data_IF_137438693728
#
_entry.id   IF_137438693728
#
_cell.length_a   1.000
_cell.length_b   1.000
_cell.length_c   1.000
_cell.angle_alpha   90.00
_cell.angle_beta   90.00
_cell.angle_gamma   90.00
#
_symmetry.space_group_name_H-M   'P 1'
#
loop_
_entity.id
_entity.type
_entity.pdbx_description
1 polymer ?
#
# COMPACT_ATOMS: atom_id res chain seq x y z
N UNK A 1 6.58 -4.01 36.60
CA UNK A 1 5.57 -4.77 35.69
C UNK A 1 4.62 -5.23 37.09
N UNK A 2 3.57 -4.80 36.68
CA UNK A 2 2.71 -5.41 37.95
C UNK A 2 2.52 -6.79 37.82
N UNK A 3 2.61 -8.09 38.28
CA UNK A 3 2.36 -9.23 38.84
C UNK A 3 0.89 -9.59 38.83
N UNK A 4 0.58 -10.04 37.18
CA UNK A 4 -0.88 -10.53 37.51
C UNK A 4 -1.25 -12.17 38.00
N UNK A 5 -1.97 -12.04 38.70
CA UNK A 5 -2.67 -13.19 39.08
C UNK A 5 -2.95 -14.72 38.01
N UNK A 6 -2.84 -15.79 38.32
CA UNK A 6 -2.51 -17.28 37.66
C UNK A 6 -4.01 -17.29 36.60
N UNK A 7 -4.73 -16.16 36.58
CA UNK A 7 -5.80 -16.47 35.31
C UNK A 7 -5.94 -15.29 34.74
N UNK A 8 -4.96 -14.62 34.66
CA UNK A 8 -4.74 -13.41 33.78
C UNK A 8 -4.17 -13.72 32.79
N UNK A 9 -4.94 -14.06 31.12
CA UNK A 9 -4.59 -14.32 29.94
C UNK A 9 -3.73 -13.17 28.97
N UNK A 10 -2.52 -14.11 29.07
CA UNK A 10 -1.30 -12.65 28.28
C UNK A 10 -1.67 -12.10 27.13
N UNK A 11 -1.68 -11.04 26.63
CA UNK A 11 -1.81 -10.19 25.50
C UNK A 11 -0.71 -10.83 24.34
N UNK A 12 -1.48 -10.77 23.10
CA UNK A 12 -0.35 -11.32 21.97
C UNK A 12 0.76 -10.54 22.00
N UNK A 13 1.86 -11.10 22.03
CA UNK A 13 3.13 -10.04 21.85
C UNK A 13 3.17 -8.61 20.86
N UNK A 14 2.96 -8.74 19.62
CA UNK A 14 2.97 -8.15 18.60
C UNK A 14 1.63 -6.55 19.28
N UNK A 15 0.46 -6.95 20.16
CA UNK A 15 0.03 -6.51 20.88
C UNK A 15 0.36 -5.35 21.97
N UNK A 16 0.99 -5.69 22.48
CA UNK A 16 1.93 -5.48 23.69
C UNK A 16 2.61 -4.41 23.45
N UNK A 17 3.53 -4.84 22.42
CA UNK A 17 4.15 -3.54 21.66
C UNK A 17 3.38 -2.62 20.89
N UNK A 18 1.96 -2.38 20.91
CA UNK A 18 1.46 -1.90 19.57
C UNK A 18 1.59 -1.62 18.07
N UNK A 19 2.17 -3.14 17.59
CA UNK A 19 2.58 -3.08 16.46
C UNK A 19 1.19 -3.43 15.77
N UNK A 20 -0.03 -4.51 16.00
CA UNK A 20 -0.80 -4.72 15.48
C UNK A 20 -2.56 -5.02 16.19
N UNK A 21 -3.08 -3.85 15.61
CA UNK A 21 -4.47 -3.84 16.03
C UNK A 21 -4.89 -5.07 15.32
N UNK A 22 -5.46 -5.72 16.33
CA UNK A 22 -6.19 -7.36 15.91
C UNK A 22 -7.53 -7.19 15.28
N UNK A 23 -8.31 -6.34 16.12
CA UNK A 23 -9.58 -6.02 16.08
C UNK A 23 -9.73 -5.32 14.53
N UNK A 24 -9.17 -4.66 14.21
CA UNK A 24 -9.19 -3.91 12.85
C UNK A 24 -8.81 -5.06 12.02
N UNK A 25 -7.50 -5.61 11.99
CA UNK A 25 -7.03 -6.67 11.39
C UNK A 25 -8.38 -8.08 11.18
N UNK A 26 -9.38 -8.33 12.10
CA UNK A 26 -10.45 -9.52 12.38
C UNK A 26 -11.24 -8.69 11.37
N UNK A 27 -11.95 -7.29 11.55
CA UNK A 27 -12.56 -6.94 10.01
C UNK A 27 -12.14 -7.24 9.25
N UNK A 28 -10.67 -7.42 8.61
CA UNK A 28 -10.37 -7.19 7.33
C UNK A 28 -10.44 -8.38 6.51
N UNK A 29 -10.23 -9.92 7.94
CA UNK A 29 -10.14 -10.84 7.17
C UNK A 29 -11.79 -11.55 7.13
N UNK A 30 -12.73 -11.19 7.99
CA UNK A 30 -13.83 -11.45 7.27
C UNK A 30 -14.87 -11.67 6.38
N UNK A 31 -13.91 -10.41 5.48
CA UNK A 31 -14.26 -10.24 3.70
C UNK A 31 -13.88 -10.90 3.20
N UNK A 32 -13.36 -12.06 3.73
CA UNK A 32 -12.44 -13.43 3.15
C UNK A 32 -11.43 -13.41 1.57
N UNK A 33 -11.65 -11.55 1.32
CA UNK A 33 -10.76 -11.71 0.38
C UNK A 33 -9.35 -11.00 0.61
N UNK A 34 -8.65 -11.18 -0.43
CA UNK A 34 -6.60 -10.67 -0.38
C UNK A 34 -6.97 -9.24 0.24
N UNK A 35 -5.97 -9.07 0.83
CA UNK A 35 -5.45 -7.62 1.41
C UNK A 35 -4.50 -7.36 0.70
N UNK A 36 -4.82 -5.85 0.05
CA UNK A 36 -3.86 -4.86 -0.66
C UNK A 36 -3.28 -3.81 1.03
N UNK A 37 -2.06 -4.76 0.64
CA UNK A 37 -1.52 -3.88 2.60
C UNK A 37 -0.66 -2.64 2.37
N UNK A 38 -0.70 -2.04 2.69
CA UNK A 38 0.14 -0.67 2.58
C UNK A 38 0.74 0.15 3.50
N UNK A 39 2.23 0.20 3.23
CA UNK A 39 3.07 0.80 4.32
C UNK A 39 3.84 1.53 4.34
N UNK A 40 3.89 2.55 4.94
CA UNK A 40 4.42 4.11 4.48
C UNK A 40 5.85 4.11 5.40
N UNK A 41 7.12 3.50 5.36
CA UNK A 41 8.41 4.54 6.03
C UNK A 41 8.76 5.85 5.59
N UNK A 42 10.18 5.66 6.37
CA UNK A 42 10.65 7.39 6.76
C UNK A 42 11.41 7.20 5.33
N UNK A 43 11.85 6.28 4.52
CA UNK A 43 12.41 5.62 3.14
C UNK A 43 11.69 5.87 1.79
N UNK A 44 10.63 4.51 1.97
CA UNK A 44 9.98 4.35 0.60
C UNK A 44 8.13 4.23 1.33
N UNK A 45 7.29 3.63 0.12
CA UNK A 45 6.47 3.21 0.39
C UNK A 45 6.42 1.79 0.23
N UNK A 46 5.75 0.89 0.55
CA UNK A 46 6.05 -0.52 0.40
C UNK A 46 4.45 -0.85 -0.12
N UNK A 47 3.49 -1.71 -1.09
CA UNK A 47 2.56 -2.50 -1.06
C UNK A 47 2.78 -3.68 -1.50
N UNK A 48 1.87 -4.51 -1.11
CA UNK A 48 1.91 -6.01 -1.01
C UNK A 48 0.41 -6.60 -1.27
N UNK A 49 0.39 -7.55 -1.81
CA UNK A 49 -1.48 -8.70 -1.74
C UNK A 49 -0.87 -9.77 -1.15
N UNK A 50 -1.55 -9.58 0.08
CA UNK A 50 -1.56 -10.64 1.51
C UNK A 50 -2.72 -11.58 1.14
N UNK A 51 -2.69 -12.88 1.25
CA UNK A 51 -3.93 -13.68 1.55
C UNK A 51 -3.60 -14.37 3.00
N UNK A 52 -5.12 -14.43 3.44
CA UNK A 52 -4.53 -14.83 4.95
C UNK A 52 -4.76 -16.36 4.75
N UNK A 53 -3.62 -17.38 5.52
CA UNK A 53 -3.66 -18.75 5.81
C UNK A 53 -3.58 -19.07 7.72
N UNK A 54 -3.94 -20.10 8.19
CA UNK A 54 -4.25 -20.36 9.33
C UNK A 54 -2.43 -20.76 9.49
N UNK A 55 -1.55 -21.03 8.82
CA UNK A 55 -0.61 -21.35 9.49
C UNK A 55 0.43 -19.63 8.94
N UNK A 56 -0.42 -18.22 8.52
CA UNK A 56 0.14 -17.28 8.81
C UNK A 56 -0.38 -17.04 7.54
N UNK A 57 0.28 -15.49 6.99
CA UNK A 57 -0.27 -14.60 6.17
C UNK A 57 0.80 -15.18 4.66
N UNK A 58 0.23 -15.73 3.65
CA UNK A 58 1.37 -15.56 2.41
C UNK A 58 1.20 -14.25 1.65
N UNK A 59 2.66 -13.46 1.43
CA UNK A 59 2.20 -12.69 0.22
C UNK A 59 2.43 -12.86 -1.23
N UNK A 60 1.66 -12.72 -1.76
CA UNK A 60 1.88 -13.18 -3.10
C UNK A 60 2.92 -11.98 -4.00
N UNK A 61 2.34 -10.79 -3.93
CA UNK A 61 2.69 -10.15 -4.62
C UNK A 61 3.57 -8.98 -3.80
N UNK A 62 4.52 -8.11 -3.62
CA UNK A 62 5.64 -7.09 -3.14
C UNK A 62 6.13 -6.12 -4.25
N UNK A 63 5.52 -4.95 -4.38
CA UNK A 63 6.21 -4.14 -4.57
C UNK A 63 6.79 -2.62 -3.77
N UNK A 64 7.92 -2.27 -4.17
CA UNK A 64 8.29 -0.92 -3.58
C UNK A 64 8.38 0.41 -4.32
N UNK A 65 9.04 1.32 -3.40
CA UNK A 65 9.83 2.53 -3.86
C UNK A 65 10.89 2.18 -4.90
N UNK A 66 11.55 0.79 -4.46
CA UNK A 66 13.35 1.01 -4.04
C UNK A 66 12.64 -0.08 -5.76
N UNK A 67 11.87 -1.20 -5.85
CA UNK A 67 11.56 -1.68 -7.35
C UNK A 67 11.37 -0.33 -9.02
N UNK A 68 10.51 0.53 -7.90
CA UNK A 68 9.95 1.86 -8.74
C UNK A 68 11.76 2.52 -9.65
N UNK A 69 12.83 2.14 -8.84
CA UNK A 69 13.95 2.88 -9.50
C UNK A 69 14.77 1.81 -10.22
N UNK A 70 14.70 0.54 -9.27
CA UNK A 70 15.39 -1.15 -10.21
C UNK A 70 14.90 -1.31 -11.20
N UNK A 71 13.27 -1.31 -11.40
CA UNK A 71 12.87 -1.93 -12.72
C UNK A 71 11.90 -1.21 -13.48
N UNK A 72 11.83 0.20 -13.04
CA UNK A 72 10.71 1.22 -13.83
C UNK A 72 11.41 2.42 -14.20
N UNK A 73 12.55 2.46 -13.21
CA UNK A 73 13.24 3.67 -14.11
C UNK A 73 12.75 4.84 -13.56
N UNK A 74 12.45 4.84 -12.14
CA UNK A 74 12.38 6.22 -11.64
C UNK A 74 13.57 6.79 -11.43
N UNK A 75 13.98 8.19 -11.72
CA UNK A 75 15.15 8.68 -10.50
C UNK A 75 15.45 8.66 -9.30
N UNK A 76 16.60 8.11 -9.19
CA UNK A 76 17.21 7.89 -7.91
C UNK A 76 16.73 9.18 -6.89
N UNK A 77 17.18 10.38 -7.51
CA UNK A 77 17.48 11.44 -6.81
C UNK A 77 15.49 12.02 -6.55
N UNK A 78 14.88 11.86 -6.51
CA UNK A 78 13.56 11.74 -6.38
C UNK A 78 13.12 10.66 -5.48
N UNK A 79 12.04 11.29 -4.47
CA UNK A 79 11.94 10.90 -3.09
C UNK A 79 10.62 9.09 -3.81
N UNK A 80 10.99 8.56 -2.64
CA UNK A 80 10.49 6.98 -2.88
C UNK A 80 9.42 7.24 -2.29
N UNK A 81 8.72 7.87 -1.44
CA UNK A 81 7.98 8.04 -0.58
C UNK A 81 6.70 9.12 -0.14
N UNK A 82 7.13 10.46 -1.66
CA UNK A 82 5.96 11.06 -1.52
C UNK A 82 5.00 10.16 -1.90
N UNK A 83 3.79 11.29 -2.64
CA UNK A 83 2.68 11.16 -3.23
C UNK A 83 2.82 10.55 -4.26
N UNK A 84 3.58 11.00 -5.54
CA UNK A 84 3.58 10.53 -6.47
C UNK A 84 4.42 8.89 -6.92
N UNK A 85 4.94 8.57 -6.07
CA UNK A 85 5.96 7.45 -5.81
C UNK A 85 4.95 6.78 -5.25
N UNK A 86 4.38 6.69 -4.19
CA UNK A 86 3.39 6.37 -3.73
C UNK A 86 2.65 5.72 -4.22
N UNK A 87 1.71 6.59 -5.14
CA UNK A 87 0.58 6.25 -6.48
C UNK A 87 1.26 5.58 -7.33
N UNK A 88 2.61 5.87 -7.94
CA UNK A 88 3.57 3.97 -8.56
C UNK A 88 3.73 3.25 -8.06
N UNK A 89 3.70 2.91 -6.80
CA UNK A 89 3.96 1.83 -6.48
C UNK A 89 2.31 0.98 -6.10
N UNK A 90 1.51 1.65 -5.48
CA UNK A 90 0.17 1.09 -5.73
C UNK A 90 -0.22 1.15 -7.63
N UNK A 91 -0.10 1.67 -8.44
CA UNK A 91 -0.21 1.10 -9.46
C UNK A 91 0.57 0.00 -10.26
N UNK A 92 1.86 -0.01 -9.60
CA UNK A 92 2.86 -1.32 -10.24
C UNK A 92 2.44 -2.73 -9.34
N UNK A 93 2.08 -2.78 -8.46
CA UNK A 93 1.03 -3.37 -7.27
C UNK A 93 0.12 -3.74 -7.84
N UNK A 94 -0.58 -2.93 -8.42
CA UNK A 94 -2.43 -3.24 -9.11
C UNK A 94 -2.40 -4.27 -10.05
N UNK A 95 -0.93 -3.50 -11.20
CA UNK A 95 -0.88 -4.31 -12.32
C UNK A 95 -0.45 -5.82 -12.39
N UNK A 96 0.38 -5.61 -11.57
CA UNK A 96 0.90 -6.93 -11.28
C UNK A 96 -0.12 -8.53 -10.53
N UNK A 97 -0.92 -7.27 -9.39
CA UNK A 97 -1.97 -8.51 -9.18
C UNK A 97 -3.11 -8.76 -10.33
N UNK A 98 -3.66 -8.10 -10.71
CA UNK A 98 -4.29 -8.00 -12.08
C UNK A 98 -4.09 -9.16 -13.03
N UNK A 99 -2.63 -9.07 -13.53
CA UNK A 99 -1.78 -10.38 -14.16
C UNK A 99 -1.71 -11.85 -13.64
N UNK A 100 -1.62 -11.33 -12.24
CA UNK A 100 -1.85 -12.38 -11.26
C UNK A 100 -3.83 -13.22 -11.23
N UNK A 101 -4.70 -12.64 -12.01
CA UNK A 101 -5.48 -13.30 -11.45
C UNK A 101 -6.38 -13.03 -10.84
N UNK A 102 -5.77 -11.64 -9.55
CA UNK A 102 -6.62 -11.01 -8.66
C UNK A 102 -6.99 -10.28 -9.68
N UNK A 103 -8.83 -9.67 -9.08
CA UNK A 103 -9.90 -8.72 -9.96
C UNK A 103 -10.13 -7.90 -8.16
N UNK A 104 -9.81 -8.35 -6.76
CA UNK A 104 -10.77 -7.87 -5.81
C UNK A 104 -9.81 -8.16 -4.98
N UNK A 105 -9.45 -6.82 -4.14
CA UNK A 105 -9.12 -6.98 -2.64
C UNK A 105 -9.39 -5.84 -1.87
N UNK A 106 -9.19 -5.66 -0.11
CA UNK A 106 -9.20 -5.02 0.69
C UNK A 106 -8.23 -4.14 1.43
N UNK A 107 -8.21 -2.96 1.41
CA UNK A 107 -6.72 -2.14 2.21
C UNK A 107 -6.43 -1.95 3.11
N UNK A 108 -5.23 -2.75 3.49
CA UNK A 108 -5.14 -2.69 4.99
C UNK A 108 -4.31 -1.58 4.95
N UNK A 109 -4.22 -0.31 6.03
CA UNK A 109 -3.37 0.83 6.02
C UNK A 109 -2.30 -0.14 7.50
N UNK A 110 -2.83 -1.41 8.03
CA UNK A 110 -2.50 -1.24 9.54
C UNK A 110 -2.78 -0.20 9.95
N UNK A 111 -1.83 0.91 10.98
CA UNK A 111 -1.71 1.29 11.95
C UNK A 111 -1.27 2.78 12.02
N UNK A 112 -1.71 3.14 10.38
CA UNK A 112 -1.29 4.54 9.53
C UNK A 112 -2.93 5.57 9.97
N UNK A 113 -3.00 6.60 10.11
CA UNK A 113 -4.01 7.64 10.14
C UNK A 113 -5.12 7.52 9.20
N UNK A 114 -6.07 7.52 8.93
CA UNK A 114 -6.74 7.64 7.99
C UNK A 114 -7.04 8.84 7.45
N UNK A 115 -6.26 9.79 6.98
CA UNK A 115 -6.02 11.12 7.04
C UNK A 115 -6.12 10.92 5.17
N UNK A 116 -7.68 12.15 4.79
CA UNK A 116 -7.73 12.24 3.48
C UNK A 116 -6.49 12.77 2.71
N UNK A 117 -6.18 12.53 1.63
CA UNK A 117 -5.22 12.60 0.78
C UNK A 117 -3.76 12.36 1.18
N UNK A 118 -3.73 11.38 2.21
CA UNK A 118 -2.54 10.78 2.81
C UNK A 118 -1.80 9.86 1.50
N UNK A 119 -0.37 9.79 1.40
CA UNK A 119 0.76 8.85 0.64
C UNK A 119 -0.44 7.54 0.40
N UNK A 120 -0.96 6.64 1.68
CA UNK A 120 -1.38 5.39 1.82
C UNK A 120 -2.73 5.35 0.86
N UNK A 121 -3.67 6.61 0.60
CA UNK A 121 -4.80 6.85 -0.24
C UNK A 121 -4.81 7.49 -1.85
N UNK A 122 -3.13 7.98 -2.02
CA UNK A 122 -2.18 7.63 -3.06
C UNK A 122 -2.28 6.39 -4.04
N UNK A 123 -1.43 5.79 -3.02
CA UNK A 123 -1.43 3.80 -3.46
C UNK A 123 -2.44 3.06 -3.64
N UNK A 124 -3.55 3.80 -3.09
CA UNK A 124 -5.16 3.03 -3.45
C UNK A 124 -5.40 3.53 -4.82
N UNK A 125 -5.22 4.76 -4.71
CA UNK A 125 -5.89 5.42 -6.17
C UNK A 125 -4.93 4.48 -7.14
N UNK A 126 -3.49 4.60 -7.21
CA UNK A 126 -2.63 3.32 -8.16
C UNK A 126 -3.39 2.12 -8.59
N UNK A 127 -3.63 1.64 -7.16
CA UNK A 127 -4.43 0.20 -7.40
C UNK A 127 -5.62 -0.04 -8.60
N UNK A 128 -6.66 1.19 -8.01
CA UNK A 128 -7.77 1.34 -8.70
C UNK A 128 -7.44 1.15 -10.08
N UNK A 129 -6.79 2.60 -10.69
CA UNK A 129 -6.15 2.56 -11.85
C UNK A 129 -5.73 1.94 -13.05
N UNK A 130 -5.26 1.02 -12.13
CA UNK A 130 -4.37 -0.25 -12.44
C UNK A 130 -5.20 -1.68 -12.66
N UNK A 131 -6.67 -1.25 -12.57
CA UNK A 131 -8.16 -2.24 -12.76
C UNK A 131 -8.24 -3.31 -11.28
N UNK A 132 -7.49 -2.85 -9.93
CA UNK A 132 -8.06 -3.40 -9.23
C UNK A 132 -8.90 -3.18 -8.40
N UNK A 133 -10.28 -3.55 -8.03
CA UNK A 133 -11.36 -3.11 -7.25
C UNK A 133 -10.71 -3.78 -6.21
N UNK A 134 -10.86 -2.04 -5.18
CA UNK A 134 -10.68 -2.00 -3.68
C UNK A 134 -11.59 -0.77 -3.49
N UNK A 135 -13.02 -1.41 -2.41
CA UNK A 135 -14.17 -0.56 -1.89
C UNK A 135 -13.61 0.68 -1.01
N UNK A 136 -13.30 1.72 -1.70
CA UNK A 136 -12.99 3.22 -1.22
C UNK A 136 -14.35 4.48 -1.28
N UNK A 137 -14.40 5.47 -0.60
CA UNK A 137 -14.75 6.64 -0.89
C UNK A 137 -13.85 7.89 -2.03
N UNK A 138 -14.19 8.51 -2.59
CA UNK A 138 -13.20 9.53 -3.99
C UNK A 138 -12.97 10.23 -2.88
N UNK A 139 -14.18 10.93 -1.94
CA UNK A 139 -13.04 11.86 -1.22
C UNK A 139 -11.85 11.78 -0.27
N UNK A 140 -11.63 10.90 0.36
CA UNK A 140 -10.60 10.33 0.44
C UNK A 140 -8.85 10.35 -0.17
N UNK A 141 -9.11 10.32 -1.59
CA UNK A 141 -8.40 10.23 -2.81
C UNK A 141 -7.29 11.72 -2.99
N UNK A 142 -6.08 11.80 -2.96
CA UNK A 142 -5.32 13.03 -2.92
C UNK A 142 -5.56 13.34 -4.42
N UNK A 143 -5.76 14.64 -4.33
CA UNK A 143 -6.29 15.86 -5.93
C UNK A 143 -5.19 15.25 -6.89
N UNK A 144 -5.25 15.47 -7.85
CA UNK A 144 -4.69 15.24 -9.22
C UNK A 144 -2.94 15.98 -9.44
N UNK A 145 -3.16 17.03 -9.28
CA UNK A 145 -1.80 17.74 -8.74
C UNK A 145 -1.23 17.46 -7.75
N UNK A 146 -1.78 17.04 -6.76
CA UNK A 146 -0.14 16.15 -6.20
C UNK A 146 0.01 14.76 -6.11
N UNK A 147 -1.17 13.73 -6.50
CA UNK A 147 -0.45 12.67 -7.80
C UNK A 147 0.35 13.11 -8.65
N UNK A 148 0.54 14.18 -9.57
CA UNK A 148 1.17 14.54 -10.78
C UNK A 148 2.50 14.78 -9.73
N UNK A 149 2.48 15.62 -9.31
CA UNK A 149 3.64 16.29 -7.73
C UNK A 149 4.40 17.80 -8.61
N UNK A 150 3.08 18.01 -9.30
CA UNK A 150 3.10 19.74 -10.25
C UNK A 150 3.59 20.71 -9.42
N UNK A 151 2.71 20.56 -8.00
CA UNK A 151 2.66 21.83 -7.02
C UNK A 151 4.18 21.59 -6.58
N UNK A 152 5.14 20.63 -6.70
CA UNK A 152 6.69 20.68 -6.55
C UNK A 152 7.31 20.90 -7.11
N UNK A 153 7.20 20.50 -8.74
CA UNK A 153 8.49 20.52 -9.87
C UNK A 153 7.83 20.02 -11.00
N UNK A 154 7.96 20.74 -12.04
CA UNK A 154 7.34 19.70 -13.14
C UNK A 154 8.10 18.63 -13.80
N UNK A 155 9.41 18.70 -13.15
CA UNK A 155 10.51 17.29 -13.68
C UNK A 155 9.48 15.70 -13.02
N UNK A 156 8.38 15.69 -12.03
CA UNK A 156 7.85 14.93 -11.43
C UNK A 156 6.78 14.39 -12.66
N UNK A 157 5.57 14.84 -13.51
CA UNK A 157 5.04 15.17 -14.40
C UNK A 157 5.83 13.93 -15.47
N UNK A 158 6.80 14.67 -15.95
CA UNK A 158 7.65 13.42 -16.96
C UNK A 158 8.19 12.37 -16.40
N UNK A 159 8.40 12.35 -15.00
CA UNK A 159 8.98 11.36 -14.34
C UNK A 159 7.58 10.33 -14.25
N UNK A 160 6.78 10.68 -13.90
CA UNK A 160 5.18 9.48 -13.90
C UNK A 160 4.98 8.98 -14.76
N UNK A 161 5.27 10.05 -15.88
CA UNK A 161 4.43 9.71 -17.14
C UNK A 161 5.27 8.50 -17.79
N UNK A 162 6.43 8.89 -17.70
CA UNK A 162 7.47 8.13 -18.40
C UNK A 162 7.64 6.33 -17.69
N UNK A 163 7.62 6.81 -15.85
CA UNK A 163 7.43 5.13 -15.16
C UNK A 163 6.39 4.46 -15.34
N UNK A 164 5.44 5.29 -15.70
CA UNK A 164 3.74 4.71 -15.38
C UNK A 164 3.61 3.85 -17.28
N UNK A 165 3.88 4.05 -18.18
CA UNK A 165 4.49 3.56 -18.90
C UNK A 165 4.79 2.42 -19.27
N UNK A 166 6.50 2.23 -18.32
CA UNK A 166 7.43 0.96 -18.30
C UNK A 166 6.47 0.08 -17.68
N UNK A 167 5.66 0.56 -16.57
CA UNK A 167 5.12 -0.89 -15.62
C UNK A 167 3.77 -1.21 -16.58
N UNK A 168 3.21 -0.24 -17.73
CA UNK A 168 1.79 -0.79 -18.35
C UNK A 168 3.16 -1.54 -19.51
N UNK A 169 4.45 -1.65 -20.13
CA UNK A 169 4.87 -2.64 -20.90
C UNK A 169 5.40 -3.65 -20.10
N UNK A 170 5.78 -3.74 -18.72
CA UNK A 170 6.09 -4.97 -17.92
C UNK A 170 5.02 -6.39 -17.64
N UNK A 171 3.81 -5.55 -17.49
CA UNK A 171 2.83 -6.55 -17.28
C UNK A 171 1.64 -6.37 -18.01
#
# INVERSE_FOLDING_TARGET
MMAHGPRQRNRFRRRMKGLTDYRRRLKLLKSRKSRAVVRVSNTRTTCQLVDWSAGGDKVNITQTGGDLVANYGWPENLSQKNIPASYLVGFAMGKAAVAAGHSEAVLDIGLAASSSGSRVFAALKGMVDAGLDIPHSDEIIPSDDRISGSHVDDSFAAAIETTKAKIEEAY
#
